data_IF_619518723067
#
_entry.id   IF_619518723067
#
_cell.length_a   1.000
_cell.length_b   1.000
_cell.length_c   1.000
_cell.angle_alpha   90.00
_cell.angle_beta   90.00
_cell.angle_gamma   90.00
#
_symmetry.space_group_name_H-M   'P 1'
#
loop_
_entity.id
_entity.type
_entity.pdbx_description
1 polymer ?
#
# COMPACT_ATOMS: atom_id res chain seq x y z
N UNK A 1 23.70 21.71 -15.41
CA UNK A 1 23.61 23.01 -16.30
C UNK A 1 23.09 22.65 -17.39
N UNK A 2 23.76 21.70 -18.17
CA UNK A 2 23.44 20.77 -19.49
C UNK A 2 21.97 21.14 -19.89
N UNK A 3 20.94 20.23 -18.96
CA UNK A 3 19.72 20.02 -19.20
C UNK A 3 18.64 21.27 -19.55
N UNK A 4 19.02 22.38 -18.64
CA UNK A 4 18.13 23.77 -18.42
C UNK A 4 18.26 23.93 -19.62
N UNK A 5 19.20 24.04 -20.60
CA UNK A 5 19.91 24.67 -21.85
C UNK A 5 19.08 23.76 -22.99
N UNK A 6 18.82 22.78 -22.88
CA UNK A 6 18.05 21.81 -23.51
C UNK A 6 16.43 21.94 -23.50
N UNK A 7 16.05 22.05 -22.19
CA UNK A 7 14.54 22.19 -21.99
C UNK A 7 14.14 23.67 -22.81
N UNK A 8 14.83 24.81 -22.84
CA UNK A 8 14.46 25.77 -23.31
C UNK A 8 14.11 25.68 -24.86
N UNK A 9 14.67 24.98 -25.68
CA UNK A 9 14.66 24.57 -26.87
C UNK A 9 13.59 23.95 -27.60
N UNK A 10 12.60 23.21 -26.37
CA UNK A 10 11.64 22.26 -27.17
C UNK A 10 10.18 22.59 -26.90
N UNK A 11 9.95 23.94 -26.18
CA UNK A 11 8.71 24.34 -25.94
C UNK A 11 7.71 24.60 -27.50
N UNK A 12 7.00 23.91 -27.94
CA UNK A 12 6.17 24.35 -28.63
C UNK A 12 5.51 25.43 -28.37
N UNK A 13 4.87 26.81 -29.01
CA UNK A 13 3.90 27.28 -28.49
C UNK A 13 3.06 26.74 -28.76
N UNK A 14 2.34 26.41 -27.43
CA UNK A 14 0.87 25.61 -27.25
C UNK A 14 -0.44 27.40 -27.64
N UNK A 15 -0.27 27.44 -28.90
CA UNK A 15 -1.57 28.05 -29.48
C UNK A 15 -2.81 26.98 -28.69
N UNK A 16 -3.19 28.29 -27.89
CA UNK A 16 -4.68 28.08 -27.32
C UNK A 16 -5.95 27.37 -28.32
N UNK A 17 -6.39 26.22 -27.80
CA UNK A 17 -7.25 25.37 -27.90
C UNK A 17 -7.48 24.48 -26.63
N UNK A 18 -8.60 24.94 -25.45
CA UNK A 18 -8.20 24.32 -24.17
C UNK A 18 -9.26 24.20 -23.25
N UNK A 19 -10.50 24.47 -23.51
CA UNK A 19 -11.79 24.00 -22.47
C UNK A 19 -11.58 22.39 -22.14
N UNK A 20 -11.12 21.48 -23.21
CA UNK A 20 -10.75 19.88 -23.09
C UNK A 20 -9.92 19.47 -22.23
N UNK A 21 -8.70 20.51 -22.48
CA UNK A 21 -7.53 20.28 -21.61
C UNK A 21 -7.39 20.18 -19.96
N UNK A 22 -7.96 21.51 -19.45
CA UNK A 22 -8.25 21.99 -18.03
C UNK A 22 -8.86 21.26 -17.55
N UNK A 23 -9.83 20.84 -17.91
CA UNK A 23 -11.15 19.98 -17.52
C UNK A 23 -10.49 18.02 -17.33
N UNK A 24 -9.82 18.05 -17.69
CA UNK A 24 -8.65 16.50 -17.73
C UNK A 24 -8.34 16.62 -16.55
N UNK A 25 -6.83 17.52 -16.44
CA UNK A 25 -6.01 17.26 -15.44
C UNK A 25 -6.65 17.87 -14.27
N UNK A 26 -7.84 18.85 -13.89
CA UNK A 26 -8.60 18.89 -12.89
C UNK A 26 -9.26 17.84 -12.50
N UNK A 27 -9.82 16.79 -13.26
CA UNK A 27 -10.25 14.95 -13.40
C UNK A 27 -8.90 14.55 -12.68
N UNK A 28 -8.00 14.42 -13.14
CA UNK A 28 -6.93 13.23 -12.51
C UNK A 28 -6.25 13.96 -11.52
N UNK A 29 -6.20 14.93 -11.09
CA UNK A 29 -6.25 15.56 -9.36
C UNK A 29 -7.04 15.51 -8.47
N UNK A 30 -8.12 15.20 -8.40
CA UNK A 30 -8.72 14.52 -7.93
C UNK A 30 -9.10 13.30 -7.63
N UNK A 31 -9.00 12.61 -8.96
CA UNK A 31 -9.05 10.99 -8.91
C UNK A 31 -8.07 10.52 -8.30
N UNK A 32 -7.00 10.86 -8.59
CA UNK A 32 -5.62 9.90 -8.14
C UNK A 32 -5.70 10.06 -6.15
N UNK A 33 -5.69 11.47 -5.72
CA UNK A 33 -6.23 11.32 -4.19
C UNK A 33 -7.01 10.21 -3.79
N UNK A 34 -8.22 10.26 -4.53
CA UNK A 34 -9.38 9.51 -4.79
C UNK A 34 -8.98 7.97 -4.30
N UNK A 35 -8.43 7.57 -5.29
CA UNK A 35 -7.57 6.02 -5.58
C UNK A 35 -7.03 5.85 -4.09
N UNK A 36 -5.87 6.95 -3.70
CA UNK A 36 -4.64 6.36 -2.64
C UNK A 36 -5.71 6.23 -1.51
N UNK A 37 -6.72 6.95 -1.34
CA UNK A 37 -7.75 7.13 0.06
C UNK A 37 -8.85 5.32 -0.28
N UNK A 38 -8.53 5.31 -0.89
CA UNK A 38 -9.48 4.41 -1.14
C UNK A 38 -8.52 2.83 -0.82
N UNK A 39 -7.00 2.56 -1.38
CA UNK A 39 -5.90 1.83 -1.32
C UNK A 39 -5.60 1.81 0.50
N UNK A 40 -5.54 3.08 0.62
CA UNK A 40 -5.31 3.07 2.10
C UNK A 40 -6.38 2.59 3.21
N UNK A 41 -7.58 3.26 2.71
CA UNK A 41 -8.69 2.45 3.55
C UNK A 41 -9.25 0.77 3.80
N UNK A 42 -9.15 0.07 2.67
CA UNK A 42 -9.14 -1.03 2.25
C UNK A 42 -7.82 -1.92 2.37
N UNK A 43 -6.44 -1.27 2.28
CA UNK A 43 -5.64 -2.03 2.52
C UNK A 43 -5.29 -2.09 4.21
N UNK A 44 -5.28 -0.83 4.80
CA UNK A 44 -5.20 -0.71 6.42
C UNK A 44 -6.25 -1.83 7.22
N UNK A 45 -8.14 -1.88 6.61
CA UNK A 45 -8.75 -2.09 7.19
C UNK A 45 -8.43 -3.94 6.55
N UNK A 46 -8.22 -4.31 5.72
CA UNK A 46 -7.97 -5.28 5.15
C UNK A 46 -7.05 -6.08 6.43
N UNK A 47 -5.51 -6.01 6.06
CA UNK A 47 -4.27 -6.15 6.38
C UNK A 47 -4.52 -6.64 7.74
N UNK A 48 -4.95 -5.22 8.68
CA UNK A 48 -5.42 -5.13 10.31
C UNK A 48 -5.89 -6.50 10.68
N UNK A 49 -7.37 -6.82 9.67
CA UNK A 49 -8.34 -7.89 10.16
C UNK A 49 -7.50 -9.45 9.80
N UNK A 50 -6.95 -9.42 8.39
CA UNK A 50 -5.47 -10.51 8.52
C UNK A 50 -4.84 -11.11 9.71
N UNK A 51 -4.65 -9.96 10.50
CA UNK A 51 -3.35 -9.66 11.31
C UNK A 51 -4.18 -10.38 12.90
N UNK A 52 -5.27 -9.90 12.73
CA UNK A 52 -6.53 -10.19 13.98
C UNK A 52 -6.75 -11.42 14.27
N UNK A 53 -7.59 -11.86 12.97
CA UNK A 53 -7.59 -13.35 12.65
C UNK A 53 -6.66 -14.03 12.86
N UNK A 54 -5.18 -14.06 12.39
CA UNK A 54 -4.10 -14.85 12.92
C UNK A 54 -3.87 -14.99 14.63
N UNK A 55 -3.71 -13.66 14.91
CA UNK A 55 -3.28 -13.51 16.32
C UNK A 55 -4.49 -13.68 16.99
N UNK A 56 -5.41 -13.49 17.01
CA UNK A 56 -6.51 -14.14 17.79
C UNK A 56 -6.91 -15.05 18.07
N UNK A 57 -6.62 -16.33 17.30
CA UNK A 57 -6.93 -18.07 17.22
C UNK A 57 -5.97 -18.54 17.77
N UNK A 58 -5.09 -18.17 18.31
CA UNK A 58 -3.65 -18.98 18.39
C UNK A 58 -2.95 -19.37 17.24
N UNK A 59 -3.43 -19.20 15.55
CA UNK A 59 -3.17 -20.06 14.80
C UNK A 59 -1.36 -19.76 13.98
N UNK A 60 -0.69 -19.03 14.74
CA UNK A 60 0.44 -18.07 14.46
C UNK A 60 1.41 -19.39 14.54
N UNK A 61 0.82 -20.45 15.03
CA UNK A 61 2.16 -21.87 14.82
C UNK A 61 2.22 -22.90 13.87
N UNK A 62 1.48 -22.39 12.85
CA UNK A 62 1.83 -23.25 11.43
C UNK A 62 3.46 -22.26 10.88
N UNK A 63 4.34 -22.94 10.17
CA UNK A 63 5.14 -21.76 9.20
C UNK A 63 4.32 -20.93 8.39
N UNK A 64 3.12 -21.57 7.20
CA UNK A 64 2.57 -20.77 6.74
C UNK A 64 1.83 -19.35 7.01
N UNK A 65 1.08 -19.47 8.45
CA UNK A 65 0.60 -18.20 8.65
C UNK A 65 1.49 -17.14 9.38
N UNK A 66 2.69 -17.99 9.78
CA UNK A 66 3.74 -16.81 9.64
C UNK A 66 3.93 -15.91 8.96
N UNK A 67 4.24 -16.57 7.31
CA UNK A 67 4.57 -15.71 6.56
C UNK A 67 3.51 -15.14 5.93
N UNK A 68 2.28 -15.40 6.16
CA UNK A 68 0.98 -14.51 5.91
C UNK A 68 0.84 -13.41 6.75
N UNK A 69 1.43 -13.95 8.48
CA UNK A 69 1.35 -12.64 9.17
C UNK A 69 2.10 -11.59 8.78
N UNK A 70 3.41 -12.27 8.51
CA UNK A 70 4.93 -11.53 7.74
C UNK A 70 4.32 -10.46 6.32
N UNK A 71 3.51 -10.89 5.89
CA UNK A 71 3.32 -10.21 4.41
C UNK A 71 2.44 -9.52 4.98
N UNK A 72 1.57 -9.85 5.63
CA UNK A 72 0.48 -8.36 5.98
C UNK A 72 0.80 -7.32 6.79
N UNK A 73 1.75 -7.80 7.54
CA UNK A 73 2.93 -6.53 8.32
C UNK A 73 3.41 -5.82 7.45
N UNK A 74 3.87 -6.36 6.36
CA UNK A 74 5.13 -5.38 5.13
C UNK A 74 3.92 -4.70 4.66
N UNK A 75 2.91 -5.17 3.90
CA UNK A 75 1.36 -4.73 3.33
C UNK A 75 1.12 -3.22 4.37
N UNK A 76 0.99 -3.17 5.71
CA UNK A 76 0.25 -2.54 6.51
C UNK A 76 1.25 -1.21 6.92
N UNK A 77 2.72 -1.82 7.01
CA UNK A 77 3.83 -0.60 7.21
C UNK A 77 4.21 -0.06 5.81
N UNK A 78 3.65 -0.52 4.62
CA UNK A 78 3.69 0.09 3.37
C UNK A 78 2.65 0.97 3.58
N UNK A 79 1.39 0.93 3.78
CA UNK A 79 0.17 1.54 3.45
C UNK A 79 0.00 2.77 4.49
N UNK A 80 0.60 2.50 5.65
CA UNK A 80 0.17 3.46 6.48
C UNK A 80 1.51 4.40 6.18
N UNK A 81 2.95 3.98 6.11
CA UNK A 81 4.03 4.93 6.36
C UNK A 81 3.96 5.13 4.73
N UNK A 82 3.66 4.65 3.94
CA UNK A 82 3.84 5.32 2.42
C UNK A 82 2.79 6.16 1.35
N UNK A 83 1.42 5.24 1.70
CA UNK A 83 0.74 5.58 0.52
C UNK A 83 -0.04 7.29 1.19
N UNK A 84 0.20 7.09 2.47
CA UNK A 84 -0.50 9.04 2.76
C UNK A 84 0.75 10.23 1.76
N UNK A 85 1.96 9.92 2.24
CA UNK A 85 2.95 10.61 1.71
C UNK A 85 3.18 10.66 0.00
N UNK A 86 2.63 9.29 -0.51
CA UNK A 86 2.77 9.36 -1.88
C UNK A 86 1.69 10.33 -2.67
N UNK A 87 0.05 10.07 -1.57
CA UNK A 87 -1.02 11.09 -2.59
C UNK A 87 -0.74 12.33 -2.53
N UNK A 88 0.08 13.05 -1.43
CA UNK A 88 0.64 14.16 -1.18
C UNK A 88 1.24 14.73 -2.36
N UNK A 89 2.21 14.28 -3.12
CA UNK A 89 3.34 14.35 -3.73
C UNK A 89 2.11 14.96 -5.27
N UNK A 90 0.73 14.40 -5.14
CA UNK A 90 0.18 14.41 -6.25
C UNK A 90 -0.85 16.00 -6.22
N UNK A 91 -1.15 16.18 -5.16
CA UNK A 91 -1.88 16.66 -4.60
C UNK A 91 -1.70 18.51 -4.10
N UNK A 92 -0.50 18.29 -3.35
CA UNK A 92 0.51 19.35 -3.15
C UNK A 92 1.61 19.94 -4.14
N UNK A 93 1.88 21.16 -4.41
CA UNK A 93 3.15 21.30 -5.51
C UNK A 93 4.29 21.63 -4.66
N UNK A 94 4.31 21.52 -3.17
CA UNK A 94 5.39 21.67 -2.24
C UNK A 94 5.51 20.14 -1.47
N UNK A 95 6.89 19.84 -1.02
CA UNK A 95 7.14 18.62 -0.13
C UNK A 95 7.05 19.27 1.69
N UNK A 96 6.15 19.03 1.94
CA UNK A 96 6.00 20.04 3.29
C UNK A 96 6.60 19.18 4.48
N UNK A 97 6.99 17.66 4.51
CA UNK A 97 7.55 17.27 5.56
C UNK A 97 8.49 16.69 5.58
N UNK A 98 9.35 17.77 4.64
CA UNK A 98 10.90 17.62 5.49
C UNK A 98 11.89 16.80 4.86
N UNK A 99 13.28 16.85 5.01
CA UNK A 99 14.24 16.00 4.43
C UNK A 99 14.56 14.38 4.91
N UNK A 100 13.98 14.09 6.74
CA UNK A 100 13.98 12.87 7.13
C UNK A 100 12.66 12.06 6.61
N UNK A 101 11.71 12.52 6.39
CA UNK A 101 10.51 11.66 5.68
C UNK A 101 10.85 11.51 4.22
N UNK A 102 11.18 12.64 3.68
CA UNK A 102 11.79 12.32 2.27
C UNK A 102 12.56 11.15 1.95
N UNK A 103 13.43 10.95 2.49
CA UNK A 103 14.52 9.71 2.92
C UNK A 103 13.54 8.33 3.60
N UNK A 104 13.11 8.71 4.60
CA UNK A 104 12.15 7.36 5.17
C UNK A 104 11.22 6.88 4.13
N UNK A 105 10.24 7.65 3.78
CA UNK A 105 9.29 7.00 2.87
C UNK A 105 9.71 6.36 1.84
N UNK A 106 10.43 7.07 1.20
CA UNK A 106 11.19 6.04 -0.58
C UNK A 106 12.26 4.81 0.69
N UNK A 107 13.03 5.00 1.77
CA UNK A 107 13.25 3.66 1.90
C UNK A 107 12.04 2.92 2.50
N UNK A 108 11.28 3.11 3.47
CA UNK A 108 10.13 2.03 3.58
C UNK A 108 9.65 1.31 2.21
N UNK A 109 8.87 2.14 1.33
CA UNK A 109 8.45 1.59 -0.16
C UNK A 109 9.51 0.46 -0.40
N UNK A 110 10.98 0.68 -0.62
CA UNK A 110 11.82 -0.18 -1.29
C UNK A 110 11.77 -1.10 -0.56
N UNK A 111 11.99 -1.21 1.34
CA UNK A 111 11.98 -2.36 2.01
C UNK A 111 10.81 -3.38 2.48
N UNK A 112 9.86 -2.96 2.30
CA UNK A 112 8.60 -3.36 2.07
C UNK A 112 8.26 -3.92 0.83
N UNK A 113 8.38 -3.65 -0.28
CA UNK A 113 8.68 -4.29 -1.66
C UNK A 113 9.53 -5.43 -1.63
N UNK A 114 10.18 -5.47 -0.95
CA UNK A 114 11.75 -6.38 -1.08
C UNK A 114 10.77 -7.71 0.23
N UNK A 115 10.74 -6.82 1.21
CA UNK A 115 10.13 -7.94 2.36
C UNK A 115 9.17 -8.78 1.44
N UNK A 116 8.17 -8.04 0.94
CA UNK A 116 6.70 -8.81 0.44
C UNK A 116 7.51 -9.51 -0.86
N UNK A 117 8.03 -9.12 -1.67
CA UNK A 117 8.40 -10.02 -2.62
C UNK A 117 9.10 -11.71 -1.83
N UNK A 118 10.12 -11.42 -1.23
CA UNK A 118 10.98 -12.23 -0.57
C UNK A 118 9.78 -13.28 0.51
N UNK A 119 9.20 -13.08 1.20
CA UNK A 119 7.93 -13.57 1.81
C UNK A 119 7.32 -14.37 0.68
N UNK A 120 6.91 -13.66 -0.20
CA UNK A 120 5.74 -14.56 -1.02
C UNK A 120 6.77 -16.14 -2.05
N UNK A 121 7.82 -15.53 -2.11
CA UNK A 121 9.37 -16.63 -2.86
C UNK A 121 9.50 -17.34 -1.73
N UNK A 122 9.62 -17.30 -0.29
CA UNK A 122 9.54 -18.41 0.67
C UNK A 122 8.80 -18.98 0.88
N UNK A 123 7.58 -18.59 0.78
CA UNK A 123 5.86 -19.49 0.75
C UNK A 123 5.73 -20.25 0.15
N UNK A 124 6.55 -20.37 -1.32
CA UNK A 124 6.24 -20.77 -2.19
C UNK A 124 7.17 -22.18 -2.30
N UNK A 125 8.21 -22.06 -1.97
CA UNK A 125 9.06 -22.87 -1.49
C UNK A 125 8.72 -23.67 -0.28
N UNK A 126 8.38 -23.22 0.60
CA UNK A 126 7.57 -24.13 1.61
C UNK A 126 6.29 -24.81 1.23
N UNK A 127 5.37 -24.31 0.01
CA UNK A 127 4.11 -25.08 -0.13
C UNK A 127 5.03 -26.28 -0.84
N UNK A 128 6.28 -25.96 -2.34
CA UNK A 128 6.16 -26.76 -2.84
C UNK A 128 6.95 -28.02 -2.05
N UNK A 129 7.85 -28.22 -1.02
CA UNK A 129 8.72 -28.96 -0.12
C UNK A 129 7.41 -29.74 0.88
N UNK A 130 6.41 -28.77 1.23
CA UNK A 130 5.00 -29.48 1.56
C UNK A 130 4.62 -30.61 0.68
N UNK A 131 4.38 -30.44 -0.24
CA UNK A 131 3.32 -30.83 -1.23
C UNK A 131 4.36 -32.25 -1.71
N UNK A 132 5.70 -32.01 -2.03
CA UNK A 132 6.64 -32.90 -2.91
C UNK A 132 7.40 -33.55 -2.08
N UNK A 133 7.29 -33.07 -0.44
CA UNK A 133 8.26 -33.97 0.73
C UNK A 133 7.54 -33.66 1.71
N UNK A 134 6.56 -34.55 1.80
CA UNK A 134 5.65 -33.98 3.36
C UNK A 134 6.17 -34.94 4.58
N UNK A 135 6.86 -36.13 4.65
CA UNK A 135 7.60 -36.50 5.30
C UNK A 135 9.24 -35.55 5.72
N UNK A 136 10.06 -35.49 4.65
CA UNK A 136 11.02 -34.85 4.82
C UNK A 136 11.16 -33.55 5.43
N UNK A 137 10.10 -32.64 4.67
CA UNK A 137 10.49 -31.33 4.92
C UNK A 137 9.60 -31.07 6.45
N UNK A 138 9.10 -32.06 7.22
CA UNK A 138 8.31 -31.65 8.55
C UNK A 138 9.49 -31.15 9.02
N UNK A 139 10.28 -31.74 9.46
CA UNK A 139 11.76 -31.11 10.33
C UNK A 139 12.06 -29.75 10.38
N UNK A 140 12.13 -29.36 8.70
CA UNK A 140 12.06 -27.90 7.97
C UNK A 140 11.46 -26.56 8.40
N UNK A 141 10.37 -27.30 8.66
CA UNK A 141 8.67 -26.39 8.37
C UNK A 141 8.78 -26.24 9.75
N UNK A 142 9.25 -25.75 10.79
CA UNK A 142 8.99 -25.75 12.52
C UNK A 142 8.80 -24.05 12.11
N UNK A 143 7.97 -23.54 13.42
CA UNK A 143 7.86 -22.06 13.51
C UNK A 143 8.77 -21.41 13.53
N UNK A 144 9.81 -22.12 14.45
CA UNK A 144 11.49 -21.68 14.73
C UNK A 144 12.06 -21.37 13.97
N UNK A 145 12.11 -22.27 12.22
CA UNK A 145 12.81 -21.84 11.23
C UNK A 145 12.36 -20.94 10.24
N UNK A 146 10.83 -20.91 10.62
CA UNK A 146 9.82 -19.66 9.92
C UNK A 146 10.67 -18.43 10.36
N UNK A 147 10.40 -18.22 11.90
CA UNK A 147 10.72 -17.10 12.48
C UNK A 147 12.56 -16.26 11.70
N UNK A 148 13.43 -17.49 11.61
CA UNK A 148 14.53 -16.95 11.38
C UNK A 148 14.34 -16.98 9.78
N UNK A 149 13.99 -17.29 8.98
CA UNK A 149 13.19 -17.06 7.53
C UNK A 149 13.09 -15.74 7.32
N UNK A 150 11.71 -15.31 8.62
CA UNK A 150 11.59 -14.35 8.32
C UNK A 150 12.70 -12.84 8.86
N UNK A 151 13.42 -13.41 9.93
CA UNK A 151 14.23 -12.42 10.30
C UNK A 151 15.48 -12.30 8.52
N UNK A 152 15.58 -13.28 8.25
CA UNK A 152 16.60 -13.51 7.42
C UNK A 152 15.98 -12.17 6.10
N UNK A 153 15.14 -12.51 5.91
CA UNK A 153 14.01 -11.87 4.35
C UNK A 153 14.20 -10.05 5.30
N UNK A 154 13.93 -9.47 6.46
CA UNK A 154 13.99 -8.60 7.01
C UNK A 154 15.66 -8.11 6.71
N UNK A 155 16.22 -8.77 6.95
CA UNK A 155 17.81 -8.10 7.05
C UNK A 155 18.19 -8.11 5.43
N UNK A 156 17.46 -9.20 4.23
CA UNK A 156 18.00 -8.88 2.90
C UNK A 156 17.33 -7.36 2.70
N UNK A 157 16.28 -7.10 3.19
CA UNK A 157 15.62 -6.19 2.39
C UNK A 157 16.14 -5.21 2.81
N UNK A 158 16.66 -5.29 4.52
CA UNK A 158 17.72 -3.60 4.56
C UNK A 158 18.67 -3.80 4.03
N UNK A 159 19.44 -4.31 3.83
CA UNK A 159 20.52 -4.27 2.86
C UNK A 159 20.90 -4.19 1.11
N UNK A 160 19.23 -4.19 0.41
CA UNK A 160 19.19 -3.85 -0.16
C UNK A 160 17.70 -2.22 -0.69
N UNK A 161 17.84 -2.09 0.68
CA UNK A 161 16.79 -0.83 0.26
C UNK A 161 17.48 0.25 1.09
N UNK A 162 18.49 0.22 1.87
CA UNK A 162 19.68 0.95 1.97
C UNK A 162 20.02 1.93 1.82
N UNK A 163 20.62 1.56 0.04
CA UNK A 163 20.97 3.02 -0.77
C UNK A 163 19.98 3.64 -1.00
N UNK A 164 18.51 3.15 -0.57
CA UNK A 164 17.80 4.47 -1.04
C UNK A 164 17.28 5.51 -0.10
N UNK A 165 18.48 5.58 1.29
CA UNK A 165 18.43 6.67 2.06
C UNK A 165 19.17 7.46 1.49
N UNK A 166 20.25 7.51 0.67
CA UNK A 166 21.13 8.47 0.22
C UNK A 166 21.01 8.74 -1.43
N UNK A 167 20.11 7.87 -1.93
CA UNK A 167 19.51 7.91 -3.14
C UNK A 167 18.35 9.33 -3.50
N UNK A 168 17.56 9.62 -2.14
CA UNK A 168 16.51 10.78 -2.10
C UNK A 168 16.91 11.71 -1.44
N UNK A 169 16.62 12.96 -2.16
CA UNK A 169 17.27 13.99 -0.88
C UNK A 169 16.06 15.28 -1.13
N UNK A 170 15.68 15.93 -0.13
CA UNK A 170 14.69 17.28 -0.61
C UNK A 170 16.14 18.64 -0.97
N UNK A 171 15.33 19.04 -2.15
CA UNK A 171 15.99 20.67 -2.43
C UNK A 171 15.11 21.32 -2.94
N UNK A 172 15.48 22.74 -2.86
CA UNK A 172 14.48 23.40 -3.83
C UNK A 172 14.99 23.93 -4.95
N UNK A 173 13.59 24.15 -5.95
CA UNK A 173 13.66 24.09 -7.26
C UNK A 173 12.93 25.48 -7.90
N UNK A 174 13.60 26.67 -7.86
CA UNK A 174 12.60 27.66 -8.27
C UNK A 174 11.10 27.66 -7.53
N UNK A 175 11.53 28.15 -6.10
CA UNK A 175 10.77 28.13 -4.95
C UNK A 175 9.88 27.26 -4.22
N UNK A 176 9.69 26.16 -5.05
CA UNK A 176 9.25 24.68 -4.71
C UNK A 176 10.41 23.82 -3.75
N UNK A 177 9.79 23.12 -3.09
CA UNK A 177 10.65 21.79 -2.39
C UNK A 177 9.91 20.76 -2.91
N UNK A 178 11.21 19.94 -3.07
CA UNK A 178 10.75 18.73 -4.09
C UNK A 178 11.71 17.80 -3.50
N UNK A 179 10.85 16.22 -3.38
CA UNK A 179 11.86 15.28 -2.62
C UNK A 179 12.54 14.30 -3.85
N UNK A 180 13.82 14.38 -4.27
CA UNK A 180 14.03 13.77 -5.65
C UNK A 180 15.08 13.10 -5.43
N UNK A 181 15.41 12.13 -6.15
CA UNK A 181 16.94 11.29 -6.49
C UNK A 181 17.75 12.20 -6.65
N UNK A 182 19.01 11.64 -6.21
CA UNK A 182 20.11 13.31 -6.28
C UNK A 182 21.45 12.37 -6.59
N UNK A 183 21.27 11.20 -7.31
CA UNK A 183 22.52 10.73 -8.06
C UNK A 183 22.33 10.45 -9.06
N UNK A 184 23.93 10.50 -9.59
CA UNK A 184 24.00 11.05 -11.29
C UNK A 184 22.86 9.61 -12.16
N UNK A 185 22.96 9.98 -13.26
CA UNK A 185 22.12 9.35 -14.16
C UNK A 185 22.78 7.94 -14.50
N UNK A 186 23.94 8.14 -14.50
CA UNK A 186 24.15 5.90 -14.39
C UNK A 186 24.02 5.27 -13.44
N UNK A 187 24.32 5.49 -12.04
CA UNK A 187 23.91 5.27 -10.79
C UNK A 187 22.80 5.01 -10.80
N UNK A 188 21.81 5.27 -10.74
CA UNK A 188 20.24 5.50 -11.08
C UNK A 188 19.61 4.46 -12.04
N UNK A 189 20.28 4.47 -13.12
CA UNK A 189 19.74 3.05 -13.72
C UNK A 189 20.76 2.03 -13.66
N UNK A 190 21.40 1.77 -13.21
CA UNK A 190 22.30 0.85 -12.15
C UNK A 190 21.22 0.44 -11.11
N UNK A 191 20.61 1.52 -9.83
CA UNK A 191 19.98 0.82 -8.89
C UNK A 191 18.90 0.50 -9.50
N UNK A 192 18.01 0.96 -10.23
CA UNK A 192 16.63 0.85 -10.75
C UNK A 192 16.50 -0.73 -11.75
N UNK A 193 17.80 -0.67 -12.64
CA UNK A 193 18.27 -2.65 -12.84
C UNK A 193 17.96 -3.70 -11.90
N UNK A 194 19.43 -3.14 -10.97
CA UNK A 194 19.44 -4.08 -9.76
C UNK A 194 18.13 -4.39 -8.83
N UNK A 195 17.06 -3.43 -8.37
CA UNK A 195 15.75 -3.71 -8.58
C UNK A 195 15.32 -4.21 -8.86
N UNK A 196 14.85 -4.18 -10.51
CA UNK A 196 14.25 -4.92 -10.84
C UNK A 196 14.72 -6.03 -11.07
N UNK A 197 16.03 -6.64 -11.16
CA UNK A 197 16.50 -7.98 -11.05
C UNK A 197 16.40 -8.81 -9.90
N UNK A 198 16.30 -7.95 -8.60
CA UNK A 198 16.28 -8.72 -7.30
C UNK A 198 15.08 -8.83 -6.71
N UNK A 199 14.01 -8.07 -6.94
CA UNK A 199 12.91 -7.57 -6.20
C UNK A 199 11.82 -8.36 -7.33
N UNK A 200 11.66 -8.53 -8.67
CA UNK A 200 10.70 -8.95 -9.22
C UNK A 200 11.29 -10.29 -10.16
N UNK A 201 12.55 -10.41 -11.33
CA UNK A 201 12.92 -11.05 -11.79
C UNK A 201 13.28 -12.41 -11.39
N UNK A 202 14.01 -12.18 -10.09
CA UNK A 202 14.70 -13.66 -9.50
C UNK A 202 13.24 -14.14 -8.26
N UNK A 203 12.54 -13.50 -8.10
CA UNK A 203 11.35 -14.08 -7.44
C UNK A 203 10.29 -14.50 -8.36
N UNK A 204 9.87 -13.77 -9.57
CA UNK A 204 9.13 -14.49 -10.50
C UNK A 204 9.96 -15.79 -11.02
N UNK A 205 11.33 -15.63 -11.43
CA UNK A 205 11.92 -16.99 -12.20
C UNK A 205 10.98 -18.55 -10.57
N UNK A 206 11.81 -17.96 -9.31
CA UNK A 206 11.24 -18.87 -8.47
C UNK A 206 9.64 -19.20 -7.95
N UNK A 207 9.41 -18.39 -8.43
CA UNK A 207 7.70 -18.61 -8.17
C UNK A 207 6.80 -19.48 -9.35
N UNK A 208 7.79 -19.19 -10.73
CA UNK A 208 7.30 -20.17 -11.61
C UNK A 208 7.46 -21.12 -11.63
N UNK A 209 9.05 -21.72 -11.53
CA UNK A 209 9.71 -23.27 -11.18
C UNK A 209 8.73 -23.60 -10.27
N UNK A 210 8.15 -23.11 -8.95
CA UNK A 210 8.21 -24.06 -7.59
C UNK A 210 6.66 -24.21 -8.20
N UNK A 211 5.94 -23.44 -8.45
CA UNK A 211 4.29 -23.41 -8.76
C UNK A 211 4.56 -24.73 -10.12
N UNK A 212 4.89 -24.33 -11.10
CA UNK A 212 5.00 -25.47 -12.50
C UNK A 212 5.34 -26.58 -11.68
N UNK A 213 6.26 -27.45 -11.06
CA UNK A 213 6.95 -27.80 -10.36
C UNK A 213 5.38 -28.57 -9.50
N UNK A 214 4.84 -28.23 -8.67
CA UNK A 214 3.63 -28.08 -7.48
C UNK A 214 2.65 -28.68 -8.54
N UNK A 215 1.93 -27.86 -9.64
CA UNK A 215 0.97 -28.16 -10.25
C UNK A 215 1.13 -29.54 -11.07
N UNK A 216 2.23 -29.58 -11.85
CA UNK A 216 2.51 -30.87 -12.46
C UNK A 216 2.35 -32.35 -11.36
N UNK A 217 3.47 -32.07 -10.52
CA UNK A 217 2.66 -32.97 -9.24
C UNK A 217 1.41 -33.08 -9.14
N UNK A 218 0.60 -31.85 -8.60
CA UNK A 218 -0.42 -32.25 -7.94
C UNK A 218 -1.96 -33.30 -9.19
N UNK A 219 -1.28 -32.93 -10.66
CA UNK A 219 -2.16 -33.35 -11.43
C UNK A 219 -1.79 -34.98 -11.95
N UNK A 220 -0.58 -35.35 -11.65
CA UNK A 220 -0.09 -36.46 -12.20
C UNK A 220 -0.35 -37.32 -10.61
N UNK A 221 -0.56 -36.95 -9.18
CA UNK A 221 -0.86 -37.81 -8.57
C UNK A 221 -2.45 -37.66 -8.80
N UNK A 222 -3.19 -38.06 -9.73
CA UNK A 222 -4.56 -38.34 -9.96
C UNK A 222 -5.40 -39.66 -9.07
N UNK A 223 -5.20 -39.16 -7.36
CA UNK A 223 -6.62 -39.56 -6.98
C UNK A 223 -7.76 -39.08 -6.98
N UNK A 224 -8.96 -39.68 -7.95
CA UNK A 224 -9.97 -39.22 -7.98
C UNK A 224 -10.75 -38.58 -7.04
N UNK A 225 -10.82 -37.57 -7.02
CA UNK A 225 -11.56 -35.96 -5.93
C UNK A 225 -12.37 -36.92 -4.82
N UNK A 226 -13.02 -37.48 -4.78
CA UNK A 226 -14.31 -38.92 -4.37
C UNK A 226 -13.24 -39.41 -3.16
N UNK A 227 -12.06 -39.79 -3.38
CA UNK A 227 -11.32 -40.33 -2.33
C UNK A 227 -10.31 -39.95 -1.51
N UNK A 228 -9.92 -38.52 -2.18
CA UNK A 228 -8.96 -38.19 -1.26
C UNK A 228 -9.32 -37.13 0.24
N UNK A 229 -8.65 -37.71 1.47
CA UNK A 229 -8.30 -37.38 2.53
C UNK A 229 -8.69 -35.61 3.18
N UNK A 230 -9.48 -35.44 3.89
CA UNK A 230 -9.74 -33.93 3.84
C UNK A 230 -8.32 -32.59 4.06
N UNK A 231 -7.14 -33.20 4.76
CA UNK A 231 -6.14 -32.94 5.05
C UNK A 231 -5.49 -32.63 3.59
N UNK A 232 -5.73 -33.43 2.51
CA UNK A 232 -4.88 -33.14 0.99
C UNK A 232 -5.81 -32.00 0.66
N UNK A 233 -7.33 -32.34 1.10
CA UNK A 233 -8.61 -31.29 0.16
C UNK A 233 -7.76 -29.96 1.13
N UNK A 234 -7.78 -29.88 2.18
CA UNK A 234 -6.90 -28.23 2.56
C UNK A 234 -5.65 -28.17 2.37
N UNK A 235 -4.91 -28.80 1.85
CA UNK A 235 -3.61 -28.46 1.61
C UNK A 235 -3.73 -27.72 0.11
N UNK A 236 -4.62 -28.06 -0.56
CA UNK A 236 -4.59 -27.79 -2.20
C UNK A 236 -5.22 -26.48 -2.02
N UNK A 237 -6.37 -26.29 -0.98
CA UNK A 237 -6.79 -24.91 -0.92
C UNK A 237 -5.94 -23.94 -0.64
N UNK A 238 -5.35 -23.99 0.05
CA UNK A 238 -3.96 -22.92 0.91
C UNK A 238 -3.29 -22.60 -0.69
N UNK A 239 -2.75 -23.78 -1.15
CA UNK A 239 -1.58 -23.62 -2.33
C UNK A 239 -1.78 -22.58 -3.24
N UNK A 240 -3.50 -23.32 -3.43
CA UNK A 240 -3.95 -22.54 -4.51
C UNK A 240 -4.18 -21.07 -4.32
N UNK A 241 -4.81 -20.66 -3.16
CA UNK A 241 -4.78 -19.15 -2.43
C UNK A 241 -3.41 -18.72 -2.60
N UNK A 242 -2.39 -19.26 -2.40
CA UNK A 242 -0.70 -18.94 -2.41
C UNK A 242 -0.58 -18.49 -4.02
N UNK A 243 -1.09 -19.39 -4.97
CA UNK A 243 -0.65 -19.20 -6.34
C UNK A 243 -1.04 -18.10 -6.96
N UNK A 244 -2.53 -17.76 -5.99
CA UNK A 244 -3.48 -16.79 -7.00
C UNK A 244 -2.45 -15.50 -6.16
N UNK A 245 -2.29 -14.97 -4.75
CA UNK A 245 -1.57 -13.81 -4.29
C UNK A 245 0.40 -13.82 -4.79
N UNK A 246 0.38 -15.09 -5.60
CA UNK A 246 2.09 -14.63 -6.68
C UNK A 246 1.60 -14.19 -7.55
N UNK A 247 0.46 -14.96 -8.42
CA UNK A 247 0.49 -14.46 -9.57
C UNK A 247 -0.52 -12.50 -9.77
N UNK A 248 -0.86 -12.65 -9.08
CA UNK A 248 -1.85 -11.17 -8.57
C UNK A 248 -0.48 -10.39 -8.50
N UNK A 249 1.00 -10.76 -7.30
CA UNK A 249 2.07 -10.16 -7.21
C UNK A 249 2.44 -9.45 -8.82
N UNK A 250 3.08 -10.86 -9.19
CA UNK A 250 3.81 -10.71 -10.60
C UNK A 250 2.68 -9.62 -11.63
N UNK A 251 1.68 -9.22 -11.79
CA UNK A 251 0.87 -8.73 -12.37
C UNK A 251 0.61 -7.63 -12.11
N UNK A 252 0.72 -6.86 -10.62
CA UNK A 252 0.42 -5.67 -10.00
C UNK A 252 1.91 -4.80 -10.01
N UNK A 253 3.14 -5.32 -10.07
CA UNK A 253 4.46 -4.98 -10.22
C UNK A 253 4.83 -4.82 -11.64
N UNK A 254 4.54 -6.02 -12.70
CA UNK A 254 4.73 -6.22 -14.57
C UNK A 254 4.49 -4.51 -14.77
N UNK A 255 3.59 -3.51 -14.71
CA UNK A 255 3.49 -2.44 -15.07
C UNK A 255 4.39 -1.45 -14.84
N UNK A 256 4.81 -1.15 -13.64
CA UNK A 256 5.83 -0.31 -13.26
C UNK A 256 7.17 -1.12 -13.34
N UNK A 257 7.43 -2.02 -13.69
CA UNK A 257 8.99 -2.42 -13.60
C UNK A 257 8.96 -2.40 -15.32
N UNK A 258 8.33 -2.33 -15.74
CA UNK A 258 7.92 -2.23 -17.71
C UNK A 258 8.62 -1.04 -17.95
N UNK A 259 7.16 0.30 -17.42
CA UNK A 259 7.85 1.58 -17.83
C UNK A 259 8.70 2.03 -17.17
N UNK A 260 9.77 1.52 -16.28
CA UNK A 260 10.75 1.49 -15.77
C UNK A 260 12.40 1.82 -16.50
N UNK A 261 12.11 0.29 -17.36
CA UNK A 261 12.67 0.05 -18.36
C UNK A 261 12.71 0.78 -19.22
N UNK A 262 11.51 0.67 -19.59
CA UNK A 262 11.13 1.47 -21.18
C UNK A 262 12.24 3.26 -21.27
N UNK A 263 12.06 3.60 -20.05
CA UNK A 263 12.58 4.86 -19.74
C UNK A 263 13.96 5.02 -19.68
N UNK A 264 14.51 4.01 -19.25
CA UNK A 264 16.34 3.79 -19.30
C UNK A 264 16.47 3.40 -20.64
N UNK A 265 15.33 2.76 -21.11
CA UNK A 265 16.37 1.58 -22.28
C UNK A 265 15.71 2.03 -23.51
N UNK A 266 14.47 2.18 -23.83
CA UNK A 266 13.84 2.64 -25.03
C UNK A 266 13.73 4.49 -25.21
N UNK A 267 12.93 4.74 -26.09
CA UNK A 267 12.66 6.28 -26.31
C UNK A 267 11.34 6.19 -25.60
N UNK A 268 11.47 6.92 -24.38
CA UNK A 268 10.37 7.26 -24.19
C UNK A 268 9.68 8.58 -23.98
N UNK A 269 8.96 8.81 -24.31
CA UNK A 269 8.04 10.33 -24.89
C UNK A 269 7.45 11.03 -23.44
N UNK A 270 7.57 12.02 -23.50
CA UNK A 270 7.71 13.22 -22.24
C UNK A 270 6.06 13.50 -22.85
N UNK A 271 4.76 12.69 -22.66
CA UNK A 271 3.86 13.53 -23.28
C UNK A 271 2.87 12.91 -21.88
N UNK A 272 1.76 13.53 -22.08
CA UNK A 272 0.32 13.21 -21.40
C UNK A 272 0.10 11.92 -21.19
N UNK A 273 0.11 11.10 -22.10
CA UNK A 273 -0.41 9.65 -22.36
C UNK A 273 0.73 8.85 -21.32
N UNK A 274 2.14 8.79 -21.45
CA UNK A 274 3.23 8.19 -20.39
C UNK A 274 3.14 9.05 -19.22
N UNK A 275 2.85 9.96 -19.29
CA UNK A 275 2.81 10.58 -17.49
C UNK A 275 1.44 9.57 -16.47
N UNK A 276 0.17 9.71 -17.63
CA UNK A 276 -0.82 8.71 -16.69
C UNK A 276 -0.37 7.62 -16.69
N UNK A 277 0.06 6.77 -17.73
CA UNK A 277 0.64 5.38 -17.95
C UNK A 277 0.81 5.17 -16.69
N UNK A 278 2.16 5.82 -16.38
CA UNK A 278 3.22 5.74 -15.06
C UNK A 278 2.46 5.99 -13.68
N UNK A 279 1.09 7.09 -13.82
CA UNK A 279 1.16 7.19 -12.78
C UNK A 279 -0.37 5.49 -12.56
N UNK A 280 -0.68 5.26 -13.29
CA UNK A 280 -1.11 3.94 -13.42
C UNK A 280 -0.83 2.97 -12.94
N UNK A 281 0.23 3.26 -13.43
CA UNK A 281 1.24 1.63 -13.10
C UNK A 281 1.84 1.84 -11.44
N UNK A 282 2.35 3.10 -11.34
CA UNK A 282 2.28 3.15 -9.70
C UNK A 282 1.10 2.79 -8.78
N UNK A 283 -0.38 3.35 -9.28
CA UNK A 283 -1.67 2.46 -8.74
C UNK A 283 -1.69 1.31 -8.37
N UNK A 284 -1.41 0.59 -9.61
CA UNK A 284 -1.47 -1.08 -9.63
C UNK A 284 -0.68 -1.40 -8.83
N UNK A 285 0.53 -0.87 -8.84
CA UNK A 285 2.02 -1.44 -7.88
C UNK A 285 1.11 -1.33 -6.28
N UNK A 286 0.87 -0.09 -6.18
CA UNK A 286 0.35 -0.11 -4.68
C UNK A 286 -1.14 -0.71 -4.22
N UNK A 287 -1.82 -1.14 -5.03
CA UNK A 287 -2.89 -1.68 -4.96
C UNK A 287 -2.74 -3.05 -4.47
N UNK A 288 -1.30 -4.16 -5.01
CA UNK A 288 -1.11 -5.08 -4.42
C UNK A 288 -1.25 -4.86 -2.75
N UNK A 289 -0.86 -4.55 -2.67
CA UNK A 289 -0.97 -4.48 -0.86
C UNK A 289 -2.55 -4.63 -0.12
N UNK A 290 -3.49 -4.51 -0.96
CA UNK A 290 -4.81 -4.35 -0.39
C UNK A 290 -5.43 -5.75 -1.54
N UNK A 291 -4.73 -6.46 -1.97
CA UNK A 291 -5.31 -7.46 -2.91
C UNK A 291 -5.13 -9.07 -2.02
N UNK A 292 -4.01 -9.00 -0.94
CA UNK A 292 -4.15 -9.83 -0.35
C UNK A 292 -5.30 -10.34 0.61
N UNK A 293 -4.91 -9.23 1.01
CA UNK A 293 -6.81 -9.42 2.36
C UNK A 293 -8.18 -9.93 1.61
N UNK A 294 -8.49 -9.59 -0.01
CA UNK A 294 -9.17 -9.50 -1.10
C UNK A 294 -9.38 -11.50 -1.33
N UNK A 295 -8.09 -11.92 -1.30
CA UNK A 295 -8.03 -12.96 -2.17
C UNK A 295 -8.22 -14.42 -0.90
N UNK A 296 -7.78 -13.55 0.04
CA UNK A 296 -8.29 -14.80 1.69
C UNK A 296 -9.32 -14.64 2.53
N UNK A 297 -10.28 -13.34 1.72
CA UNK A 297 -11.80 -13.52 2.18
C UNK A 297 -12.34 -14.55 1.12
N UNK A 298 -11.98 -14.34 -0.09
CA UNK A 298 -12.71 -14.81 -1.46
C UNK A 298 -12.17 -16.49 -1.07
N UNK A 299 -11.18 -16.52 -1.10
CA UNK A 299 -10.66 -18.25 -1.19
C UNK A 299 -11.00 -18.79 0.11
N UNK A 300 -10.33 -18.57 0.68
CA UNK A 300 -10.54 -19.06 2.69
C UNK A 300 -11.51 -19.01 3.26
N UNK A 301 -12.52 -20.26 3.41
CA UNK A 301 -13.39 -20.57 4.57
C UNK A 301 -12.54 -20.47 5.83
N UNK A 302 -11.39 -20.18 6.17
CA UNK A 302 -10.96 -20.12 7.51
C UNK A 302 -10.97 -18.72 7.73
N UNK A 303 -10.52 -17.99 6.82
CA UNK A 303 -10.64 -16.17 7.15
C UNK A 303 -11.89 -15.29 6.70
N UNK A 304 -12.87 -16.10 6.27
CA UNK A 304 -13.96 -15.84 6.32
C UNK A 304 -15.26 -15.54 7.53
N UNK A 305 -14.91 -16.81 8.19
CA UNK A 305 -15.06 -17.28 9.35
C UNK A 305 -14.53 -15.90 10.53
N UNK A 306 -13.49 -16.53 10.45
CA UNK A 306 -12.57 -15.42 11.17
C UNK A 306 -13.34 -13.97 11.19
N UNK A 307 -13.22 -12.92 9.97
CA UNK A 307 -14.05 -11.93 9.82
C UNK A 307 -14.99 -11.52 10.26
N UNK A 308 -16.41 -12.15 9.81
CA UNK A 308 -17.50 -12.45 10.84
C UNK A 308 -17.35 -12.80 12.13
N UNK A 309 -16.49 -13.46 12.98
CA UNK A 309 -16.22 -13.24 14.21
C UNK A 309 -15.76 -11.97 14.84
N UNK A 310 -15.00 -11.39 13.94
CA UNK A 310 -14.72 -10.12 14.47
C UNK A 310 -15.45 -8.81 14.36
N UNK A 311 -16.46 -9.02 13.28
CA UNK A 311 -17.39 -8.19 13.24
C UNK A 311 -18.52 -8.46 13.93
N UNK A 312 -18.63 -9.44 14.14
CA UNK A 312 -20.07 -9.78 15.29
C UNK A 312 -19.66 -9.45 16.48
N UNK A 313 -18.18 -9.49 17.09
CA UNK A 313 -17.67 -9.18 18.33
C UNK A 313 -18.01 -7.47 18.09
N UNK A 314 -17.56 -6.80 17.48
CA UNK A 314 -17.32 -5.46 17.29
C UNK A 314 -18.76 -4.80 17.41
N UNK A 315 -19.62 -5.28 16.67
CA UNK A 315 -21.21 -5.17 16.71
C UNK A 315 -21.72 -5.25 18.06
N UNK A 316 -21.55 -6.65 18.47
CA UNK A 316 -22.31 -7.18 20.13
C UNK A 316 -21.26 -6.12 21.32
N UNK A 317 -20.58 -5.48 21.16
CA UNK A 317 -19.91 -4.79 22.35
C UNK A 317 -20.29 -3.28 21.70
N UNK A 318 -20.35 -3.13 20.51
CA UNK A 318 -21.32 -1.64 20.03
C UNK A 318 -22.83 -1.50 20.82
N UNK A 319 -23.23 -2.36 20.64
CA UNK A 319 -24.36 -2.43 20.88
C UNK A 319 -24.49 -2.72 22.32
N UNK A 320 -23.62 -3.44 23.42
CA UNK A 320 -23.90 -3.13 24.90
C UNK A 320 -23.09 -2.25 25.42
N UNK A 321 -22.18 -1.37 25.05
CA UNK A 321 -21.57 -0.08 25.25
C UNK A 321 -22.97 1.05 24.80
N UNK A 322 -24.13 1.07 23.86
CA UNK A 322 -24.77 1.28 23.87
C UNK A 322 -25.95 1.66 24.66
N UNK A 323 -26.20 0.46 24.95
CA UNK A 323 -26.99 0.09 26.50
C UNK A 323 -26.35 0.66 27.72
N UNK A 324 -25.51 0.01 27.66
CA UNK A 324 -25.12 0.90 29.16
C UNK A 324 -24.56 2.85 29.33
N UNK A 325 -24.20 2.90 27.61
CA UNK A 325 -24.13 4.91 27.54
C UNK A 325 -25.46 5.01 28.12
N UNK A 326 -26.86 4.38 27.87
CA UNK A 326 -28.53 5.07 27.51
C UNK A 326 -28.94 4.68 28.91
N UNK A 327 -28.17 3.34 29.90
CA UNK A 327 -28.87 3.31 30.94
C UNK A 327 -28.03 4.36 32.08
N UNK A 328 -26.64 4.48 32.01
CA UNK A 328 -26.11 5.52 32.40
C UNK A 328 -26.52 7.26 31.98
N UNK A 329 -26.69 7.75 31.24
CA UNK A 329 -27.67 8.72 30.89
C UNK A 329 -29.21 8.84 31.37
N UNK A 330 -29.66 7.68 31.32
CA UNK A 330 -30.96 7.71 32.47
C UNK A 330 -31.26 7.92 33.67
N UNK A 331 -29.81 7.03 34.05
CA UNK A 331 -29.54 6.92 35.85
C UNK A 331 -29.28 9.14 35.86
N UNK A 332 -28.53 9.51 34.93
CA UNK A 332 -28.06 10.88 35.61
C UNK A 332 -29.46 12.03 35.41
N UNK A 333 -30.00 11.55 34.23
CA UNK A 333 -31.30 12.20 33.94
C UNK A 333 -32.44 12.22 35.24
N UNK A 334 -32.00 10.64 35.69
CA UNK A 334 -33.05 11.14 36.72
C UNK A 334 -32.36 11.54 38.30
N UNK A 335 -30.97 11.78 38.84
CA UNK A 335 -30.15 12.13 39.26
C UNK A 335 -30.71 13.66 39.61
N UNK A 336 -31.01 14.32 37.96
CA UNK A 336 -30.41 15.51 38.07
C UNK A 336 -32.21 16.17 38.05
N UNK A 337 -33.15 14.86 38.10
CA UNK A 337 -34.34 15.79 38.40
C UNK A 337 -34.83 15.84 39.68
N UNK A 338 -33.90 14.69 40.50
CA UNK A 338 -34.38 14.46 42.00
C UNK A 338 -33.43 15.88 42.67
N UNK A 339 -32.36 16.60 41.99
CA UNK A 339 -32.34 17.56 42.44
C UNK A 339 -32.61 19.00 42.38
N UNK A 340 -33.01 19.00 40.81
CA UNK A 340 -34.07 20.05 40.48
C UNK A 340 -35.18 20.31 41.49
N UNK A 341 -35.30 19.68 42.26
CA UNK A 341 -36.63 19.59 43.26
C UNK A 341 -36.21 20.10 44.57
N UNK A 342 -34.64 20.21 44.80
CA UNK A 342 -34.52 20.50 46.08
C UNK A 342 -33.58 21.77 45.93
N UNK A 343 -33.48 22.54 44.67
CA UNK A 343 -33.18 23.90 44.45
C UNK A 343 -34.32 24.92 43.36
N UNK A 344 -35.23 25.28 44.41
CA UNK A 344 -35.93 26.27 43.88
C UNK A 344 -36.03 27.24 45.29
N UNK A 345 -34.41 28.36 45.17
CA UNK A 345 -34.46 29.48 45.36
C UNK A 345 -33.83 29.98 44.71
N UNK A 346 -33.78 31.36 44.39
CA UNK A 346 -32.82 32.32 43.40
C UNK A 346 -32.38 32.72 42.50
N UNK A 347 -32.89 32.73 41.37
CA UNK A 347 -32.31 33.66 40.55
C UNK A 347 -31.36 35.45 40.89
N UNK A 348 -30.84 35.85 40.26
CA UNK A 348 -30.94 36.71 39.18
C UNK A 348 -29.43 36.98 38.20
N UNK A 349 -29.78 37.15 36.85
CA UNK A 349 -29.50 38.11 35.92
C UNK A 349 -27.68 37.97 35.09
N UNK A 350 -28.18 38.15 33.61
CA UNK A 350 -27.58 38.40 32.64
C UNK A 350 -25.79 38.79 32.58
N UNK A 351 -25.56 38.29 31.22
CA UNK A 351 -25.15 38.91 30.66
C UNK A 351 -24.62 38.37 28.95
N UNK A 352 -24.88 38.89 28.39
CA UNK A 352 -24.55 38.91 26.77
C UNK A 352 -23.95 38.06 25.91
N UNK A 353 -24.05 38.14 24.72
CA UNK A 353 -23.51 37.55 23.47
C UNK A 353 -22.07 38.33 22.85
N UNK A 354 -21.49 37.71 22.25
CA UNK A 354 -20.50 38.29 20.86
C UNK A 354 -20.27 36.88 20.22
N UNK A 355 -20.96 37.12 18.87
CA UNK A 355 -20.35 37.10 17.57
C UNK A 355 -19.10 36.46 17.27
N UNK A 356 -19.62 35.84 16.09
CA UNK A 356 -19.28 35.99 14.71
C UNK A 356 -17.78 36.54 14.25
N UNK A 357 -17.26 35.11 13.20
CA UNK A 357 -16.75 35.89 12.57
C UNK A 357 -16.72 34.75 10.86
N UNK A 358 -17.20 35.90 10.12
CA UNK A 358 -17.46 35.12 8.36
C UNK A 358 -15.93 36.04 7.94
N UNK A 359 -15.35 34.38 7.07
CA UNK A 359 -14.35 34.74 6.46
C UNK A 359 -14.53 34.74 4.66
N UNK A 360 -14.58 36.18 4.29
CA UNK A 360 -15.04 36.07 2.59
C UNK A 360 -14.60 34.99 1.91
N UNK A 361 -15.15 34.48 0.80
CA UNK A 361 -14.34 33.84 -0.23
C UNK A 361 -13.94 34.87 -0.93
N UNK A 362 -12.71 35.35 -1.75
CA UNK A 362 -12.07 35.72 -2.62
C UNK A 362 -11.60 34.87 -3.73
N UNK A 363 -12.41 35.33 -4.65
CA UNK A 363 -12.15 34.62 -6.63
C UNK A 363 -11.01 34.99 -6.71
N UNK A 364 -10.33 33.92 -7.03
CA UNK A 364 -9.34 33.26 -7.58
C UNK A 364 -9.29 33.21 -9.29
N UNK A 365 -8.18 34.37 -9.72
CA UNK A 365 -8.15 34.30 -11.33
C UNK A 365 -6.58 35.02 -11.61
N UNK A 366 -6.32 34.28 -12.40
CA UNK A 366 -4.61 34.19 -12.69
C UNK A 366 -3.60 33.70 -12.30
N UNK A 367 -3.60 33.17 -10.73
CA UNK A 367 -2.55 32.54 -9.99
C UNK A 367 -2.27 31.15 -10.52
N UNK A 368 -4.13 31.05 -10.89
CA UNK A 368 -4.00 28.81 -11.67
C UNK A 368 -3.62 28.85 -12.73
N UNK A 369 -3.41 29.43 -13.26
CA UNK A 369 -2.45 29.10 -14.72
C UNK A 369 -1.18 29.07 -14.52
N UNK A 370 -0.55 30.09 -13.76
CA UNK A 370 1.27 29.78 -13.54
C UNK A 370 1.20 28.55 -12.46
N UNK A 371 0.63 28.33 -11.67
CA UNK A 371 0.52 27.39 -10.68
C UNK A 371 0.33 25.71 -12.07
N UNK A 372 -0.69 25.84 -12.68
CA UNK A 372 -0.75 24.39 -13.20
C UNK A 372 0.45 24.50 -13.95
N UNK A 373 1.30 25.17 -14.79
CA UNK A 373 2.59 25.05 -15.61
C UNK A 373 3.42 24.64 -14.76
N UNK A 374 3.63 25.32 -13.52
CA UNK A 374 4.79 24.83 -12.75
C UNK A 374 3.88 23.24 -12.16
N UNK A 375 2.66 22.52 -12.15
CA UNK A 375 2.10 21.38 -11.17
C UNK A 375 3.22 20.57 -12.77
N UNK A 376 2.94 20.86 -13.76
CA UNK A 376 3.48 20.44 -15.14
C UNK A 376 5.06 20.32 -14.80
N UNK A 377 5.84 21.43 -14.83
CA UNK A 377 7.61 21.33 -14.71
C UNK A 377 7.92 20.44 -13.24
N UNK A 378 7.42 20.82 -12.37
CA UNK A 378 7.09 19.66 -10.61
C UNK A 378 7.09 18.14 -11.60
N UNK A 379 5.64 17.98 -12.22
CA UNK A 379 5.04 16.56 -12.41
C UNK A 379 6.26 16.01 -13.27
N UNK A 380 7.25 16.73 -14.37
CA UNK A 380 8.20 16.43 -14.83
C UNK A 380 10.01 16.14 -13.90
N UNK A 381 9.75 17.16 -13.27
CA UNK A 381 11.01 16.80 -12.20
C UNK A 381 10.61 15.54 -11.09
N UNK A 382 9.57 15.43 -10.88
CA UNK A 382 8.53 14.15 -10.07
C UNK A 382 8.84 12.94 -11.13
N UNK A 383 8.79 13.05 -12.44
CA UNK A 383 9.18 12.15 -13.56
C UNK A 383 10.29 11.30 -13.50
N UNK A 384 11.51 12.20 -13.09
CA UNK A 384 12.61 10.93 -12.46
C UNK A 384 12.71 10.58 -11.18
N UNK A 385 11.72 10.29 -10.43
CA UNK A 385 11.93 10.28 -9.27
C UNK A 385 11.41 8.58 -8.81
N UNK A 386 10.77 7.96 -9.58
CA UNK A 386 10.63 6.33 -9.41
C UNK A 386 10.69 5.28 -10.69
#
# INVERSE_FOLDING_TARGET
MPLASKMNRSLPHLNSSGSGESNTWQLVSILIPLVYSLIFLVGTVGNALVLAVLLRNGQVNTTTNLFILNLGVADLCFIVFCVPFQATIYTLDDWIFGPLMCKAVHFIIFLTMYASSFTLTTVSLDRYLAIRYPLHSRELRTPRNALMAICLIWGLSFIFSGPYISYYQEFQVANVTVCHPIWEVPRRKIMDLCTFVFSYVIPVVILSFTYVRTIRYLWTSVDPIKDMSDSKKGKRKVTRMIIIVAVLFCLCWLPHHVVILWFWFGYFPLNNATYVLRILSHLISYANSCVNPIVYALVSKHFRKGFKKIFSCLLHNRVNNKVHVAQVTHTVSILEADLTEVIHVHEPAQARASSCCQIPIQTWGEAERLSLQEKIANSFITFNVT
#
